data_IF_091747638533
#
_entry.id   IF_091747638533
#
_cell.length_a   1.000
_cell.length_b   1.000
_cell.length_c   1.000
_cell.angle_alpha   90.00
_cell.angle_beta   90.00
_cell.angle_gamma   90.00
#
_symmetry.space_group_name_H-M   'P 1'
#
loop_
_entity.id
_entity.type
_entity.pdbx_description
1 polymer ?
#
# COMPACT_ATOMS: atom_id res chain seq x y z
N UNK A 1 16.59 -2.02 -15.42
CA UNK A 1 17.31 -1.80 -13.92
C UNK A 1 16.85 -1.27 -12.90
N UNK A 2 16.52 -2.00 -12.06
CA UNK A 2 15.04 -1.36 -10.87
C UNK A 2 15.83 -0.21 -10.35
N UNK A 3 17.01 -0.06 -10.27
CA UNK A 3 17.77 0.89 -9.14
C UNK A 3 18.74 1.89 -9.23
N UNK A 4 19.22 2.03 -10.68
CA UNK A 4 19.72 2.74 -11.58
C UNK A 4 19.88 4.30 -11.34
N UNK A 5 18.89 4.71 -11.02
CA UNK A 5 18.42 6.18 -10.39
C UNK A 5 19.26 6.65 -9.12
N UNK A 6 19.25 5.14 -8.39
CA UNK A 6 19.37 5.14 -6.84
C UNK A 6 20.50 5.40 -6.52
N UNK A 7 21.47 4.74 -7.76
CA UNK A 7 22.64 4.20 -7.65
C UNK A 7 23.33 5.82 -8.28
N UNK A 8 23.45 6.31 -9.28
CA UNK A 8 23.45 7.91 -9.72
C UNK A 8 23.47 8.66 -8.47
N UNK A 9 22.41 8.70 -7.90
CA UNK A 9 22.21 9.36 -6.48
C UNK A 9 23.48 9.66 -5.91
N UNK A 10 24.02 8.05 -5.01
CA UNK A 10 24.47 7.76 -4.29
C UNK A 10 26.61 8.22 -5.03
N UNK A 11 26.36 8.55 -6.26
CA UNK A 11 27.68 8.90 -7.09
C UNK A 11 27.89 10.38 -6.54
N UNK A 12 26.93 11.49 -6.40
CA UNK A 12 27.47 12.46 -6.21
C UNK A 12 27.14 12.54 -4.29
N UNK A 13 27.84 11.96 -3.53
CA UNK A 13 28.08 12.03 -2.40
C UNK A 13 26.86 11.67 -1.30
N UNK A 14 26.06 10.92 -1.39
CA UNK A 14 25.44 10.73 -0.32
C UNK A 14 26.08 10.27 1.00
N UNK A 15 25.71 11.19 2.06
CA UNK A 15 26.18 10.47 3.51
C UNK A 15 26.00 9.17 3.97
N UNK A 16 26.34 8.87 4.89
CA UNK A 16 25.90 7.18 5.86
C UNK A 16 24.92 7.85 6.26
N UNK A 17 23.76 7.20 5.90
CA UNK A 17 22.42 7.38 6.50
C UNK A 17 21.59 6.13 6.99
N UNK A 18 20.70 5.99 7.71
CA UNK A 18 20.32 4.95 8.17
C UNK A 18 18.46 5.08 9.09
N UNK A 19 17.55 4.63 8.66
CA UNK A 19 16.28 4.60 9.20
C UNK A 19 15.67 3.39 9.80
N UNK A 20 14.43 3.75 10.18
CA UNK A 20 13.32 2.53 10.67
C UNK A 20 12.26 2.88 10.26
N UNK A 21 11.38 1.76 10.29
CA UNK A 21 9.47 2.13 10.10
C UNK A 21 9.03 0.94 10.96
N UNK A 22 8.12 1.53 11.98
CA UNK A 22 7.16 1.50 12.57
C UNK A 22 5.83 0.60 11.68
N UNK A 23 5.41 -0.47 12.02
CA UNK A 23 4.61 -0.94 11.37
C UNK A 23 3.10 -0.65 12.71
N UNK A 24 2.58 0.99 12.38
CA UNK A 24 1.69 1.57 13.59
C UNK A 24 0.41 0.64 13.60
N UNK A 25 -0.12 0.10 12.85
CA UNK A 25 -1.53 -0.50 12.73
C UNK A 25 -0.81 -2.05 13.98
N UNK A 26 0.02 -2.33 14.05
CA UNK A 26 0.91 -3.76 14.88
C UNK A 26 0.79 -2.68 16.12
N UNK A 27 1.57 -2.05 16.08
CA UNK A 27 2.10 -1.23 17.46
C UNK A 27 0.67 -1.01 18.28
N UNK A 28 -0.34 -0.66 17.48
CA UNK A 28 -1.53 -0.08 18.83
C UNK A 28 -2.15 -1.07 18.45
N UNK A 29 -2.27 -2.38 17.82
CA UNK A 29 -3.14 -3.58 17.78
C UNK A 29 -2.48 -3.75 19.46
N UNK A 30 -0.87 -4.03 19.68
CA UNK A 30 -0.23 -4.63 20.43
C UNK A 30 -0.71 -3.90 21.81
N UNK A 31 -0.83 -2.67 21.73
CA UNK A 31 -1.09 -1.72 22.95
C UNK A 31 -2.79 -2.08 23.93
N UNK A 32 -3.54 -2.15 21.95
CA UNK A 32 -4.77 -2.86 22.82
C UNK A 32 -5.06 -4.46 23.08
N UNK A 33 -3.77 -4.95 23.24
CA UNK A 33 -4.13 -6.58 23.70
C UNK A 33 -4.92 -7.25 22.51
N UNK A 34 -4.81 -6.80 21.34
CA UNK A 34 -5.86 -7.72 20.16
C UNK A 34 -4.29 -8.03 19.32
N UNK A 35 -4.83 -9.40 18.58
CA UNK A 35 -3.75 -9.88 17.71
C UNK A 35 -4.48 -9.89 16.36
N UNK A 36 -5.69 -9.28 16.12
CA UNK A 36 -5.52 -8.31 14.89
C UNK A 36 -5.86 -6.96 14.72
N UNK A 37 -5.27 -6.05 13.88
CA UNK A 37 -5.36 -4.56 13.60
C UNK A 37 -6.39 -4.35 12.26
N UNK A 38 -7.35 -5.43 12.27
CA UNK A 38 -8.65 -4.93 11.78
C UNK A 38 -9.64 -4.15 12.81
N UNK A 39 -9.37 -4.21 14.05
CA UNK A 39 -10.21 -3.83 14.99
C UNK A 39 -9.49 -2.01 15.43
N UNK A 40 -8.47 -1.48 14.81
CA UNK A 40 -7.80 -0.34 14.68
C UNK A 40 -7.55 -0.12 13.49
N UNK A 41 -8.29 -0.24 12.40
CA UNK A 41 -8.43 0.32 11.23
C UNK A 41 -9.84 0.81 11.16
N UNK A 42 -10.54 1.78 10.65
CA UNK A 42 -11.81 2.24 10.58
C UNK A 42 -12.56 1.57 9.61
N UNK A 43 -11.83 1.51 8.04
CA UNK A 43 -12.67 0.59 7.56
C UNK A 43 -11.61 -0.59 6.75
N UNK A 44 -12.01 -1.68 7.23
CA UNK A 44 -11.09 -2.64 6.75
C UNK A 44 -11.13 -3.29 6.16
N UNK A 45 -10.38 -4.08 5.20
CA UNK A 45 -10.76 -5.02 3.98
C UNK A 45 -10.71 -6.48 4.58
N UNK A 46 -11.59 -7.52 3.39
CA UNK A 46 -11.54 -8.71 4.38
C UNK A 46 -10.53 -9.94 3.84
N UNK A 47 -10.32 -10.50 3.71
CA UNK A 47 -9.16 -11.84 3.62
C UNK A 47 -8.93 -11.55 1.94
N UNK A 48 -10.00 -11.15 1.21
CA UNK A 48 -9.90 -11.05 -0.25
C UNK A 48 -9.69 -9.60 -0.43
N UNK A 49 -9.24 -8.61 -0.08
CA UNK A 49 -9.24 -7.50 0.08
C UNK A 49 -10.33 -6.77 -0.11
N UNK A 50 -11.17 -7.41 -0.37
CA UNK A 50 -13.02 -6.42 -0.86
C UNK A 50 -13.03 -5.13 0.63
N UNK A 51 -13.35 -4.31 0.58
CA UNK A 51 -14.56 -3.14 1.09
C UNK A 51 -15.60 -3.93 0.94
N UNK A 52 -16.27 -4.52 2.29
CA UNK A 52 -17.91 -4.78 1.84
C UNK A 52 -19.01 -3.47 2.49
N UNK A 53 -18.48 -2.76 2.92
CA UNK A 53 -18.80 -1.31 3.06
C UNK A 53 -19.63 -1.10 1.99
N UNK A 54 -18.42 -0.80 0.97
CA UNK A 54 -18.66 0.37 -0.49
C UNK A 54 -19.05 -0.62 -1.55
N UNK A 55 -18.31 -1.60 -1.74
CA UNK A 55 -18.34 -2.77 -2.62
C UNK A 55 -17.39 -2.94 -3.21
N UNK A 56 -16.11 -2.84 -2.80
CA UNK A 56 -14.95 -2.48 -3.76
C UNK A 56 -13.89 -3.20 -3.89
N UNK A 57 -12.93 -4.12 -4.75
CA UNK A 57 -13.30 -3.11 -5.91
C UNK A 57 -14.48 -3.11 -6.64
N UNK A 58 -15.11 -2.70 -8.08
CA UNK A 58 -15.90 -2.58 -8.25
C UNK A 58 -15.57 -2.66 -10.01
N UNK A 59 -16.40 -3.04 -10.84
CA UNK A 59 -15.39 -2.57 -12.92
C UNK A 59 -15.93 -1.42 -13.07
N UNK A 60 -15.10 -0.74 -13.87
CA UNK A 60 -15.11 0.55 -14.07
C UNK A 60 -15.59 0.50 -15.53
N UNK A 61 -16.21 1.33 -16.40
CA UNK A 61 -16.64 2.40 -17.48
C UNK A 61 -15.36 1.57 -18.62
N UNK A 62 -15.83 1.19 -19.68
CA UNK A 62 -14.72 0.81 -21.10
C UNK A 62 -14.51 1.83 -21.56
N UNK A 63 -14.75 2.84 -21.27
CA UNK A 63 -14.78 4.37 -22.18
C UNK A 63 -13.27 4.69 -21.07
N UNK A 64 -13.50 4.59 -19.51
CA UNK A 64 -12.16 4.80 -18.63
C UNK A 64 -10.85 3.61 -19.07
N UNK A 65 -10.96 2.96 -19.69
CA UNK A 65 -9.53 1.59 -19.55
C UNK A 65 -9.34 2.33 -21.34
N UNK A 66 -10.42 2.77 -21.91
CA UNK A 66 -9.93 3.17 -23.42
C UNK A 66 -9.03 4.47 -23.44
N UNK A 67 -9.59 5.16 -22.36
CA UNK A 67 -8.53 6.54 -22.03
C UNK A 67 -7.37 6.47 -21.29
N UNK A 68 -7.49 5.63 -20.06
CA UNK A 68 -6.29 4.92 -19.84
C UNK A 68 -5.23 3.87 -20.72
N UNK A 69 -5.34 3.79 -21.99
CA UNK A 69 -4.97 2.50 -23.15
C UNK A 69 -4.94 1.50 -22.03
N UNK A 70 -5.76 0.72 -21.52
CA UNK A 70 -6.01 -0.83 -20.41
C UNK A 70 -6.80 -1.25 -21.23
N UNK A 71 -6.55 -2.81 -21.41
CA UNK A 71 -7.20 -3.66 -22.16
C UNK A 71 -7.13 -4.84 -20.68
N UNK A 72 -8.25 -5.25 -20.25
CA UNK A 72 -8.43 -6.37 -19.37
C UNK A 72 -8.02 -7.96 -20.22
N UNK A 73 -7.56 -8.32 -19.48
CA UNK A 73 -7.33 -9.98 -19.90
C UNK A 73 -8.31 -11.08 -19.88
#
# INVERSE_FOLDING_TARGET
>A
AQFGFLMSAFEFGAPPHGGLAFGLDRLVSILGGQETIRDFIAFPKNNSGRDVMIDAPSTIDEAQLQELHIKLR
#
